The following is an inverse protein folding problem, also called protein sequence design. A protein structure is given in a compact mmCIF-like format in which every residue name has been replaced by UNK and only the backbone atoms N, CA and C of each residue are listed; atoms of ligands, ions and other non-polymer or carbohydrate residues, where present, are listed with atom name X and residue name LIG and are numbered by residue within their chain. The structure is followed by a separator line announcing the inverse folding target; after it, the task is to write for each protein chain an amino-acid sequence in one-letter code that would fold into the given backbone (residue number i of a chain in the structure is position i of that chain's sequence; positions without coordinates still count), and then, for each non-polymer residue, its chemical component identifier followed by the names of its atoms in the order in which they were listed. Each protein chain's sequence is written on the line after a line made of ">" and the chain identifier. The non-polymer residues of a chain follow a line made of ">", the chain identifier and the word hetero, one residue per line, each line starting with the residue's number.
data_IF_211208044711
#
_entry.id   IF_211208044711
#
_cell.length_a   1.000
_cell.length_b   1.000
_cell.length_c   1.000
_cell.angle_alpha   90.00
_cell.angle_beta   90.00
_cell.angle_gamma   90.00
#
_symmetry.space_group_name_H-M   'P 1'
#
loop_
_entity.id
_entity.type
_entity.pdbx_description
1 polymer ?
#
# COMPACT_ATOMS: atom_id res chain seq x y z
N UNK A 1 49.87 -40.95 33.98
CA UNK A 1 48.91 -40.57 32.72
C UNK A 1 49.20 -39.32 32.53
N UNK A 2 49.96 -38.85 31.67
CA UNK A 2 49.85 -36.89 30.95
C UNK A 2 49.19 -37.02 29.74
N UNK A 3 47.79 -35.74 29.92
CA UNK A 3 47.35 -35.50 29.23
C UNK A 3 47.81 -34.54 28.17
N UNK A 4 47.90 -35.20 27.08
CA UNK A 4 48.62 -34.07 25.83
C UNK A 4 47.80 -32.61 25.61
N UNK A 5 47.95 -31.15 25.84
CA UNK A 5 47.25 -30.46 25.69
C UNK A 5 47.61 -29.79 24.11
N UNK A 6 46.88 -30.18 23.35
CA UNK A 6 47.00 -29.58 21.59
C UNK A 6 46.60 -28.38 21.33
N UNK A 7 46.95 -27.21 21.87
CA UNK A 7 46.85 -26.02 21.46
C UNK A 7 47.13 -26.06 19.85
N UNK A 8 45.72 -25.88 19.58
CA UNK A 8 45.55 -25.39 17.94
C UNK A 8 46.09 -23.97 17.62
N UNK A 9 46.40 -23.50 17.13
CA UNK A 9 46.80 -22.16 16.33
C UNK A 9 45.41 -21.53 15.96
N UNK A 10 44.62 -19.95 16.43
CA UNK A 10 43.76 -19.72 15.73
C UNK A 10 44.54 -19.82 13.83
N UNK A 11 43.93 -20.34 13.36
CA UNK A 11 44.07 -20.35 11.63
C UNK A 11 43.51 -18.92 11.14
N UNK A 12 43.99 -18.16 9.73
CA UNK A 12 43.61 -17.22 9.67
C UNK A 12 41.83 -17.39 9.34
N UNK A 13 41.27 -16.15 10.15
CA UNK A 13 40.09 -16.64 9.80
C UNK A 13 39.42 -15.99 8.07
N UNK A 14 39.51 -16.78 7.66
CA UNK A 14 39.23 -17.17 6.25
C UNK A 14 37.91 -16.20 5.64
N UNK A 15 38.30 -14.79 5.71
CA UNK A 15 37.39 -13.96 5.41
C UNK A 15 35.87 -14.87 4.95
N UNK A 16 35.23 -14.82 5.46
CA UNK A 16 33.39 -15.51 5.01
C UNK A 16 33.08 -15.22 3.91
N UNK A 17 33.04 -15.40 2.58
CA UNK A 17 32.79 -14.71 1.47
C UNK A 17 31.38 -14.31 1.73
N UNK A 18 31.30 -12.71 1.72
CA UNK A 18 30.19 -12.38 1.87
C UNK A 18 28.85 -13.02 1.00
N UNK A 19 28.17 -13.45 2.02
CA UNK A 19 26.89 -14.54 1.27
C UNK A 19 26.18 -13.62 -0.35
N UNK A 20 25.97 -14.40 -0.89
CA UNK A 20 25.53 -14.28 -2.20
C UNK A 20 24.00 -13.65 -1.55
N UNK A 21 23.49 -14.07 -0.50
CA UNK A 21 21.87 -13.96 0.19
C UNK A 21 21.95 -12.70 0.32
N UNK A 22 23.20 -11.86 1.28
CA UNK A 22 23.12 -10.45 1.39
C UNK A 22 22.88 -9.56 0.01
N UNK A 23 23.59 -9.78 -1.06
CA UNK A 23 23.37 -8.65 -2.19
C UNK A 23 21.89 -8.98 -2.75
N UNK A 24 21.12 -10.12 -2.74
CA UNK A 24 19.97 -10.29 -3.00
C UNK A 24 18.92 -9.70 -2.45
N UNK A 25 19.16 -9.32 -1.08
CA UNK A 25 18.04 -8.53 0.06
C UNK A 25 18.19 -7.42 0.01
N UNK A 26 19.07 -7.02 -0.97
CA UNK A 26 19.01 -5.25 -1.24
C UNK A 26 18.43 -4.57 -2.40
N UNK A 27 18.21 -5.26 -3.29
CA UNK A 27 17.22 -5.26 -4.69
C UNK A 27 15.95 -5.97 -4.38
N UNK A 28 15.31 -5.06 -3.44
CA UNK A 28 13.63 -4.98 -3.68
C UNK A 28 13.48 -4.44 -4.88
N UNK A 29 12.20 -4.56 -5.62
CA UNK A 29 12.79 -3.40 -6.63
C UNK A 29 11.90 -2.41 -6.68
N UNK A 30 12.63 -1.45 -7.36
CA UNK A 30 11.79 0.20 -6.65
C UNK A 30 10.63 0.64 -7.46
N UNK A 31 10.70 -0.26 -8.82
CA UNK A 31 9.81 -0.57 -9.71
C UNK A 31 8.31 -0.84 -9.12
N UNK A 32 7.80 -1.39 -7.77
CA UNK A 32 7.02 -1.73 -7.58
C UNK A 32 6.19 -0.89 -6.56
N UNK A 33 6.88 0.31 -5.86
CA UNK A 33 6.37 1.24 -5.19
C UNK A 33 6.49 2.54 -6.27
N UNK A 34 6.89 2.51 -7.57
CA UNK A 34 6.71 3.46 -8.26
C UNK A 34 5.59 3.09 -9.23
N UNK A 35 5.11 2.12 -9.42
CA UNK A 35 3.77 1.71 -10.06
C UNK A 35 3.00 1.72 -8.99
N UNK A 36 2.89 1.50 -7.74
CA UNK A 36 1.83 2.00 -6.63
C UNK A 36 1.66 3.53 -6.77
N UNK A 37 2.53 4.33 -7.19
CA UNK A 37 3.05 5.99 -7.01
C UNK A 37 2.00 6.48 -8.21
N UNK A 38 2.36 6.13 -9.29
CA UNK A 38 2.23 6.34 -11.12
C UNK A 38 0.55 5.66 -10.88
N UNK A 39 -0.20 4.76 -10.25
CA UNK A 39 -0.96 4.03 -10.25
C UNK A 39 -2.27 5.15 -9.88
N UNK A 40 -1.48 5.59 -8.63
CA UNK A 40 -2.40 6.36 -7.48
C UNK A 40 -2.94 7.61 -8.50
N UNK A 41 -1.46 8.17 -9.01
CA UNK A 41 -1.86 9.63 -9.68
C UNK A 41 -2.42 9.51 -10.91
N UNK A 42 -2.13 9.04 -11.26
CA UNK A 42 -3.10 7.87 -12.74
C UNK A 42 -4.40 8.42 -12.44
N UNK A 43 -5.10 7.30 -11.53
CA UNK A 43 -6.36 7.34 -11.03
C UNK A 43 -6.72 8.72 -10.58
N UNK A 44 -6.23 9.45 -9.60
CA UNK A 44 -6.32 10.70 -9.20
C UNK A 44 -6.92 11.91 -10.52
N UNK A 45 -5.73 11.08 -11.14
CA UNK A 45 -5.68 12.78 -12.57
C UNK A 45 -7.30 11.95 -13.57
N UNK A 46 -7.51 10.88 -13.83
CA UNK A 46 -8.55 10.20 -14.49
C UNK A 46 -9.76 10.80 -13.83
N UNK A 47 -10.33 10.22 -12.33
CA UNK A 47 -11.18 10.53 -11.58
C UNK A 47 -11.31 12.26 -11.90
N UNK A 48 -10.40 13.15 -12.12
CA UNK A 48 -10.42 14.79 -12.22
C UNK A 48 -11.19 15.05 -13.33
N UNK A 49 -10.43 14.02 -14.25
CA UNK A 49 -10.74 14.69 -15.85
C UNK A 49 -12.55 14.38 -16.05
N UNK A 50 -12.88 13.45 -15.50
CA UNK A 50 -14.20 12.33 -15.43
C UNK A 50 -15.06 13.32 -14.60
N UNK A 51 -14.91 14.43 -13.63
CA UNK A 51 -15.39 15.03 -13.21
C UNK A 51 -16.33 16.25 -14.22
N UNK A 52 -17.19 16.49 -13.86
CA UNK A 52 -18.24 17.87 -14.47
C UNK A 52 -18.04 18.65 -13.34
N UNK A 53 -17.68 19.64 -13.62
CA UNK A 53 -17.62 20.91 -12.84
C UNK A 53 -18.69 21.65 -12.97
N UNK A 54 -19.37 21.48 -14.09
CA UNK A 54 -20.44 22.81 -14.06
C UNK A 54 -21.63 22.49 -13.64
N UNK A 55 -21.93 20.83 -13.23
CA UNK A 55 -23.17 20.09 -12.78
C UNK A 55 -23.22 20.01 -11.35
N UNK A 56 -21.77 19.53 -11.22
CA UNK A 56 -21.35 19.81 -9.57
C UNK A 56 -21.45 20.85 -9.05
N UNK A 57 -21.22 22.21 -9.63
CA UNK A 57 -21.08 23.56 -8.99
C UNK A 57 -22.62 24.22 -8.83
N UNK A 58 -23.35 23.66 -9.77
CA UNK A 58 -25.04 24.20 -9.42
C UNK A 58 -25.56 23.04 -8.68
N UNK A 59 -25.58 21.92 -8.59
CA UNK A 59 -25.65 20.76 -7.19
C UNK A 59 -25.42 21.31 -5.89
N UNK A 60 -23.98 21.88 -5.60
CA UNK A 60 -23.40 22.40 -4.46
C UNK A 60 -23.90 24.12 -4.11
N UNK A 61 -24.78 24.98 -5.59
CA UNK A 61 -25.26 25.83 -4.51
C UNK A 61 -26.90 25.85 -4.49
N UNK A 62 -27.56 24.45 -5.17
CA UNK A 62 -29.04 24.15 -4.75
C UNK A 62 -28.90 23.75 -3.37
N UNK A 63 -27.55 23.04 -3.08
CA UNK A 63 -27.75 22.57 -1.64
C UNK A 63 -26.69 22.40 -0.49
N UNK A 64 -26.24 24.05 -0.17
CA UNK A 64 -25.04 23.74 0.40
C UNK A 64 -24.76 23.39 1.59
N UNK A 65 -24.89 23.01 2.32
CA UNK A 65 -25.37 21.92 3.82
C UNK A 65 -24.85 20.55 3.14
N UNK A 66 -25.57 20.00 2.49
CA UNK A 66 -25.74 18.44 2.08
C UNK A 66 -23.92 18.74 1.25
N UNK A 67 -23.53 19.96 0.26
CA UNK A 67 -22.20 19.85 -0.34
C UNK A 67 -20.97 20.08 1.22
N UNK A 68 -21.49 20.63 1.77
CA UNK A 68 -20.22 20.52 2.85
C UNK A 68 -20.35 18.98 3.65
N UNK A 69 -21.19 18.89 3.94
CA UNK A 69 -21.29 17.13 4.14
C UNK A 69 -20.58 15.98 3.40
N UNK A 70 -21.02 16.14 2.10
CA UNK A 70 -20.39 15.16 1.51
C UNK A 70 -18.31 15.52 1.35
N UNK A 71 -17.81 16.83 1.36
CA UNK A 71 -16.45 16.93 1.51
C UNK A 71 -16.21 16.84 2.93
N UNK A 72 -16.39 16.79 3.60
CA UNK A 72 -16.63 16.11 5.18
C UNK A 72 -16.43 14.66 4.98
N UNK A 73 -16.92 14.01 4.18
CA UNK A 73 -17.09 12.51 3.80
C UNK A 73 -15.80 12.54 3.40
N UNK A 74 -15.57 13.07 1.83
CA UNK A 74 -14.59 12.55 1.13
C UNK A 74 -13.22 12.75 1.67
N UNK A 75 -13.02 13.83 2.55
CA UNK A 75 -11.68 14.28 3.00
C UNK A 75 -11.61 13.03 4.14
N UNK A 76 -12.71 11.97 4.83
CA UNK A 76 -12.25 11.12 5.93
C UNK A 76 -12.00 9.70 4.57
N UNK A 77 -12.63 9.80 3.76
CA UNK A 77 -12.12 8.75 2.93
C UNK A 77 -10.82 8.80 2.20
N UNK A 78 -10.46 10.13 2.07
CA UNK A 78 -8.96 10.46 1.58
C UNK A 78 -7.92 10.25 2.10
N UNK A 79 -8.22 9.98 3.75
CA UNK A 79 -7.30 9.54 5.09
C UNK A 79 -7.32 8.56 5.36
N UNK A 80 -8.49 7.68 4.91
CA UNK A 80 -8.61 6.46 4.75
C UNK A 80 -7.84 5.75 3.52
N UNK A 81 -7.87 6.50 2.39
CA UNK A 81 -7.03 5.68 1.14
C UNK A 81 -5.77 5.82 1.36
N UNK A 82 -5.22 6.98 2.51
CA UNK A 82 -3.76 7.20 2.44
C UNK A 82 -3.63 6.26 3.10
N UNK A 83 -3.80 6.29 4.52
CA UNK A 83 -3.82 4.60 5.54
C UNK A 83 -3.73 3.08 4.49
N UNK A 84 -4.73 3.23 3.49
CA UNK A 84 -4.62 1.96 2.89
C UNK A 84 -3.20 2.17 1.53
N UNK A 85 -2.78 3.34 1.18
CA UNK A 85 -1.39 3.23 0.19
C UNK A 85 -0.50 2.92 1.23
N UNK A 86 -0.26 3.82 2.48
CA UNK A 86 0.79 3.40 3.44
C UNK A 86 1.09 1.54 3.71
N UNK A 87 -0.17 1.07 4.21
CA UNK A 87 -0.51 0.23 4.14
C UNK A 87 0.21 -0.96 2.84
N UNK A 88 -0.32 -0.46 1.77
CA UNK A 88 -0.05 -1.28 0.99
C UNK A 88 1.91 -1.65 0.40
N UNK A 89 2.02 0.03 0.77
CA UNK A 89 3.83 0.02 0.46
C UNK A 89 4.06 -0.61 1.27
N UNK A 90 3.58 -1.38 2.54
CA UNK A 90 4.48 -1.77 3.56
C UNK A 90 4.04 -3.65 3.06
N UNK A 91 3.21 -3.96 2.57
CA UNK A 91 2.79 -4.91 2.14
C UNK A 91 3.62 -5.62 0.76
N UNK A 92 3.53 -4.52 -0.17
CA UNK A 92 4.66 -4.89 -1.30
C UNK A 92 6.13 -4.84 -0.71
N UNK A 93 6.68 -4.91 0.03
CA UNK A 93 8.09 -5.34 0.69
C UNK A 93 7.82 -6.63 1.04
N UNK A 94 7.37 -7.44 1.13
CA UNK A 94 7.33 -8.49 1.35
C UNK A 94 7.20 -9.29 -0.18
N UNK A 95 7.68 -10.55 -0.21
CA UNK A 95 8.02 -11.33 -1.63
C UNK A 95 6.59 -12.05 -1.97
N UNK A 96 6.13 -11.54 -2.63
CA UNK A 96 4.11 -11.36 -3.06
C UNK A 96 4.03 -11.76 -4.89
N UNK A 97 3.54 -12.53 -4.89
CA UNK A 97 3.62 -13.10 -6.43
C UNK A 97 3.08 -12.01 -7.10
N UNK A 98 3.32 -11.67 -8.54
CA UNK A 98 3.09 -10.24 -9.13
C UNK A 98 1.42 -10.34 -9.34
N UNK A 99 0.42 -11.70 -9.60
CA UNK A 99 -0.80 -11.10 -9.66
C UNK A 99 -1.16 -10.41 -7.85
N UNK A 100 -1.14 -10.80 -6.57
CA UNK A 100 -1.35 -10.11 -6.10
C UNK A 100 -0.67 -8.52 -5.85
N UNK A 101 0.73 -8.38 -6.12
CA UNK A 101 0.79 -7.46 -5.66
C UNK A 101 0.10 -5.99 -6.84
N UNK A 102 -0.68 -6.60 -8.32
CA UNK A 102 -0.74 -5.79 -8.87
C UNK A 102 -2.63 -5.60 -8.30
N UNK A 103 -2.77 -6.43 -7.80
CA UNK A 103 -4.60 -6.76 -7.13
C UNK A 103 -4.28 -5.24 -5.83
N UNK A 104 -3.27 -5.22 -4.82
CA UNK A 104 -3.32 -4.58 -4.17
C UNK A 104 -3.12 -2.83 -4.78
N UNK A 105 -2.19 -3.14 -5.51
CA UNK A 105 -1.95 -1.34 -6.11
C UNK A 105 -3.38 -1.21 -6.85
N UNK A 106 -4.29 -2.13 -7.52
CA UNK A 106 -5.42 -2.10 -8.28
C UNK A 106 -6.17 -0.79 -7.28
N UNK A 107 -6.42 -2.13 -6.13
CA UNK A 107 -7.24 -1.69 -4.87
C UNK A 107 -6.95 -0.10 -4.36
N UNK A 108 -5.78 0.20 -4.13
CA UNK A 108 -5.42 1.74 -3.65
C UNK A 108 -6.01 2.17 -4.68
N UNK A 109 -5.40 2.35 -6.00
CA UNK A 109 -5.76 3.03 -7.03
C UNK A 109 -7.20 3.82 -6.87
N UNK A 110 -8.14 2.31 -6.83
CA UNK A 110 -9.87 2.57 -6.97
C UNK A 110 -10.26 3.58 -5.35
N UNK A 111 -9.46 3.02 -4.13
CA UNK A 111 -9.66 3.89 -3.19
C UNK A 111 -9.78 5.84 -3.40
N UNK A 112 -8.25 5.54 -3.76
CA UNK A 112 -7.65 7.16 -4.26
C UNK A 112 -8.53 7.84 -5.14
N UNK A 113 -9.32 7.42 -6.20
CA UNK A 113 -9.85 7.92 -7.01
C UNK A 113 -11.11 8.65 -6.75
N UNK A 114 -11.54 7.32 -5.72
CA UNK A 114 -12.96 7.80 -4.57
C UNK A 114 -13.29 9.06 -4.21
N UNK A 115 -12.46 9.77 -3.42
CA UNK A 115 -12.24 10.91 -2.55
C UNK A 115 -12.73 11.79 -3.69
N UNK A 116 -11.86 11.93 -4.84
CA UNK A 116 -12.10 13.29 -5.94
C UNK A 116 -13.53 13.07 -6.67
N UNK A 117 -13.85 11.62 -7.10
CA UNK A 117 -15.02 11.95 -7.49
C UNK A 117 -16.57 12.38 -6.58
N UNK A 118 -16.08 11.61 -5.65
CA UNK A 118 -17.32 12.32 -4.25
C UNK A 118 -16.88 13.72 -3.62
N UNK A 119 -16.21 14.61 -4.28
CA UNK A 119 -16.34 15.63 -4.18
C UNK A 119 -16.93 16.79 -5.18
N UNK A 120 -17.23 16.04 -6.26
CA UNK A 120 -18.68 16.46 -6.82
C UNK A 120 -19.87 15.66 -6.67
N UNK A 121 -20.83 16.33 -6.81
CA UNK A 121 -22.32 16.05 -5.51
C UNK A 121 -22.48 15.15 -6.80
N UNK A 122 -22.50 15.41 -7.88
CA UNK A 122 -23.01 14.03 -9.43
C UNK A 122 -22.50 12.75 -9.52
N UNK A 123 -21.46 12.73 -8.87
CA UNK A 123 -20.27 11.38 -8.96
C UNK A 123 -20.29 10.83 -7.06
N UNK A 124 -20.99 11.28 -6.68
CA UNK A 124 -20.98 10.22 -4.96
C UNK A 124 -21.24 8.57 -5.28
N UNK A 125 -22.13 8.50 -5.63
CA UNK A 125 -22.50 6.89 -5.57
C UNK A 125 -21.62 5.91 -6.40
N UNK A 126 -20.93 6.95 -7.65
CA UNK A 126 -19.72 6.06 -8.12
C UNK A 126 -18.35 6.20 -7.32
N UNK A 127 -18.07 7.37 -6.74
CA UNK A 127 -17.00 6.99 -5.61
C UNK A 127 -17.09 6.48 -4.39
N UNK A 128 -18.62 6.12 -3.86
CA UNK A 128 -18.99 4.88 -3.31
C UNK A 128 -18.67 3.87 -3.36
N UNK A 129 -19.02 3.33 -4.58
CA UNK A 129 -18.59 1.76 -5.10
C UNK A 129 -17.36 1.63 -5.69
N UNK A 130 -16.62 2.70 -5.94
CA UNK A 130 -14.84 2.45 -5.71
C UNK A 130 -14.17 2.48 -4.51
N UNK A 131 -14.69 3.36 -3.70
CA UNK A 131 -13.96 3.42 -2.55
C UNK A 131 -14.65 2.08 -1.90
N UNK A 132 -15.86 1.37 -1.57
CA UNK A 132 -15.84 -0.08 -1.37
C UNK A 132 -15.20 -0.53 -1.63
N UNK A 133 -15.19 -1.17 -3.17
CA UNK A 133 -15.08 -2.01 -4.10
C UNK A 133 -13.47 -2.41 -3.89
N UNK A 134 -12.70 -1.04 -3.57
CA UNK A 134 -11.47 -1.00 -3.47
C UNK A 134 -10.76 -1.42 -1.72
N UNK A 135 -11.45 -0.94 -1.16
CA UNK A 135 -12.00 -1.64 0.31
C UNK A 135 -11.48 -3.09 0.67
N UNK A 136 -13.03 -3.70 0.06
CA UNK A 136 -13.11 -4.94 -0.02
C UNK A 136 -11.68 -5.84 -0.36
N UNK A 137 -11.36 -5.61 -1.98
CA UNK A 137 -9.84 -5.73 -2.61
C UNK A 137 -9.23 -5.62 -1.36
N UNK A 138 -8.86 -5.00 -1.14
CA UNK A 138 -7.63 -4.49 -0.17
C UNK A 138 -7.57 -5.75 1.05
N UNK A 139 -8.42 -5.74 1.66
CA UNK A 139 -8.85 -6.78 2.48
C UNK A 139 -8.34 -8.26 2.85
N UNK A 140 -9.72 -8.43 1.21
CA UNK A 140 -9.22 -9.73 0.86
C UNK A 140 -7.94 -10.43 0.54
N UNK A 141 -7.15 -9.79 -0.45
CA UNK A 141 -5.84 -9.59 -0.78
C UNK A 141 -4.89 -9.33 0.22
N UNK A 142 -5.07 -8.37 1.41
CA UNK A 142 -3.89 -7.83 2.19
C UNK A 142 -3.97 -8.97 3.31
N UNK A 143 -5.02 -9.98 3.15
CA UNK A 143 -5.15 -10.69 4.58
C UNK A 143 -3.69 -11.88 4.52
N UNK A 144 -3.25 -12.51 4.00
CA UNK A 144 -2.19 -13.53 3.64
C UNK A 144 -1.39 -12.98 3.90
N UNK A 145 -0.77 -12.20 3.64
CA UNK A 145 0.20 -11.11 3.59
C UNK A 145 0.83 -10.47 4.75
N UNK A 146 -0.62 -10.13 5.55
CA UNK A 146 -0.35 -9.96 7.16
C UNK A 146 -0.05 -10.81 8.06
N UNK A 147 -0.85 -11.88 8.19
CA UNK A 147 -0.56 -13.06 9.14
C UNK A 147 1.04 -13.36 9.43
N UNK A 148 1.56 -13.12 7.83
CA UNK A 148 3.25 -13.83 7.55
C UNK A 148 3.97 -12.53 8.22
N UNK A 149 3.70 -11.15 8.22
CA UNK A 149 4.35 -10.66 8.73
C UNK A 149 4.30 -10.21 9.79
N UNK A 150 3.24 -10.33 11.24
CA UNK A 150 3.13 -10.50 12.44
C UNK A 150 3.55 -11.85 12.77
N UNK A 151 3.88 -13.10 12.05
CA UNK A 151 4.84 -13.99 12.51
C UNK A 151 5.63 -13.51 12.56
N UNK A 152 6.23 -12.85 12.11
CA UNK A 152 7.80 -12.69 11.73
C UNK A 152 8.06 -11.91 12.55
N UNK A 153 7.52 -10.70 12.78
CA UNK A 153 7.39 -9.57 13.81
C UNK A 153 7.55 -10.15 15.46
N UNK A 154 6.37 -11.19 15.93
CA UNK A 154 6.56 -11.91 16.94
C UNK A 154 8.16 -12.96 17.55
N UNK A 155 8.42 -13.17 16.31
CA UNK A 155 9.90 -14.01 16.24
C UNK A 155 11.22 -13.12 16.85
N UNK A 156 11.25 -11.90 15.89
CA UNK A 156 12.00 -10.84 16.40
C UNK A 156 11.99 -9.83 17.82
N UNK A 157 10.93 -9.71 18.40
CA UNK A 157 10.91 -9.40 19.53
C UNK A 157 10.97 -10.43 20.65
N UNK A 158 11.17 -11.78 20.50
CA UNK A 158 11.74 -12.61 21.50
C UNK A 158 13.03 -13.09 21.24
N UNK A 159 14.14 -12.61 20.69
CA UNK A 159 15.33 -12.11 20.63
C UNK A 159 15.95 -11.27 21.40
#
# INVERSE_FOLDING_TARGET
>A
MARLNRSFPPGPLAASPASPQRQRMSARPPARRAALTVAVLLAIAVAHLAADDAASAAAATADPELARLLRAMALIKASMAAAAAWLADRLLRCPLGPGLAAGLVAAVALMAAAPVLMWHVAHVGAGALLFHAGMIALLVLGWRPAETWLAQRSRDRSR
#
